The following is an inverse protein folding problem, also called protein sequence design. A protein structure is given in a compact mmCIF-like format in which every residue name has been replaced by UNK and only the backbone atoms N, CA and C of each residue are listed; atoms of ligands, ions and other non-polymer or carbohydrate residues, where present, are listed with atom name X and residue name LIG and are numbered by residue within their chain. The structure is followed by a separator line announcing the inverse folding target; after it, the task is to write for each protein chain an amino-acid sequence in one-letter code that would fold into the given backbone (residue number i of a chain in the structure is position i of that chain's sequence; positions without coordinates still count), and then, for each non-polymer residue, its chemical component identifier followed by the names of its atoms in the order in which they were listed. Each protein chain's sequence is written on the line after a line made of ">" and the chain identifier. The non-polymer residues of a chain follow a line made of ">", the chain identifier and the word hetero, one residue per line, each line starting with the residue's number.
data_IF_945955403271
#
_entry.id   IF_945955403271
#
_cell.length_a   1.000
_cell.length_b   1.000
_cell.length_c   1.000
_cell.angle_alpha   90.00
_cell.angle_beta   90.00
_cell.angle_gamma   90.00
#
_symmetry.space_group_name_H-M   'P 1'
#
loop_
_entity.id
_entity.type
_entity.pdbx_description
1 polymer ?
#
# COMPACT_ATOMS: atom_id res chain seq x y z
N UNK A 1 29.37 -82.19 57.69
CA UNK A 1 28.93 -81.57 59.62
C UNK A 1 28.41 -80.38 58.85
N UNK A 2 27.19 -80.04 60.29
CA UNK A 2 26.62 -78.46 60.24
C UNK A 2 26.88 -77.46 59.25
N UNK A 3 25.06 -76.98 58.87
CA UNK A 3 24.86 -75.77 58.96
C UNK A 3 25.42 -74.55 59.29
N UNK A 4 25.15 -73.62 58.71
CA UNK A 4 23.96 -72.51 58.37
C UNK A 4 23.77 -71.38 57.83
N UNK A 5 22.43 -71.00 57.18
CA UNK A 5 21.94 -69.87 56.91
C UNK A 5 22.48 -68.58 56.25
N UNK A 6 21.38 -67.63 55.99
CA UNK A 6 21.64 -66.22 55.34
C UNK A 6 22.24 -65.83 54.08
N UNK A 7 21.52 -64.71 53.37
CA UNK A 7 20.92 -63.60 53.40
C UNK A 7 20.46 -63.20 52.09
N UNK A 8 19.12 -62.98 52.24
CA UNK A 8 17.98 -62.47 50.82
C UNK A 8 18.66 -60.74 50.44
N UNK A 9 19.01 -61.04 49.02
CA UNK A 9 18.80 -59.34 48.89
C UNK A 9 18.93 -59.38 46.71
N UNK A 10 17.75 -58.59 46.14
CA UNK A 10 17.79 -58.13 45.16
C UNK A 10 18.27 -58.91 44.09
N UNK A 11 17.37 -58.82 42.87
CA UNK A 11 17.50 -57.70 41.86
C UNK A 11 16.19 -57.61 40.71
N UNK A 12 14.86 -56.65 41.57
CA UNK A 12 14.48 -55.99 40.57
C UNK A 12 15.00 -54.57 39.86
N UNK A 13 14.79 -55.28 38.40
CA UNK A 13 15.65 -53.87 37.49
C UNK A 13 14.43 -52.74 37.09
N UNK A 14 14.24 -51.91 37.83
CA UNK A 14 13.55 -50.71 37.07
C UNK A 14 13.40 -49.80 35.86
N UNK A 15 12.53 -50.38 35.36
CA UNK A 15 12.67 -49.35 34.53
C UNK A 15 12.16 -47.48 34.44
N UNK A 16 12.85 -47.32 34.80
CA UNK A 16 12.22 -45.86 35.48
C UNK A 16 13.42 -44.95 34.76
N UNK A 17 12.37 -44.03 34.00
CA UNK A 17 13.10 -42.52 33.29
C UNK A 17 14.10 -42.47 32.32
N UNK A 18 14.30 -41.21 31.59
CA UNK A 18 13.40 -40.03 31.71
C UNK A 18 12.28 -39.99 31.17
N UNK A 19 10.93 -39.32 31.49
CA UNK A 19 10.10 -38.72 30.45
C UNK A 19 10.74 -37.58 30.61
N UNK A 20 11.49 -36.58 29.38
CA UNK A 20 11.91 -35.65 29.74
C UNK A 20 10.73 -34.74 29.73
N UNK A 21 9.92 -35.09 30.57
CA UNK A 21 8.96 -33.96 29.91
C UNK A 21 8.92 -32.50 29.55
N UNK A 22 8.79 -32.41 28.29
CA UNK A 22 8.75 -30.86 27.76
C UNK A 22 8.12 -29.86 28.61
N UNK A 23 8.67 -29.44 29.42
CA UNK A 23 8.70 -28.13 29.92
C UNK A 23 8.25 -26.76 29.07
N UNK A 24 7.03 -26.36 29.36
CA UNK A 24 6.54 -25.20 28.20
C UNK A 24 7.77 -24.07 28.02
N UNK A 25 7.85 -23.90 27.43
CA UNK A 25 8.90 -22.92 27.09
C UNK A 25 8.15 -21.41 27.30
N UNK A 26 8.70 -21.11 28.72
CA UNK A 26 8.09 -19.21 28.86
C UNK A 26 8.33 -18.82 28.10
N UNK A 27 7.65 -18.02 27.62
CA UNK A 27 7.77 -16.69 26.67
C UNK A 27 8.54 -15.32 27.82
N UNK A 28 9.66 -15.27 26.98
CA UNK A 28 10.67 -14.00 27.91
C UNK A 28 10.32 -12.51 27.56
N UNK A 29 10.43 -11.85 28.76
CA UNK A 29 10.06 -10.85 28.87
C UNK A 29 11.56 -9.56 28.95
N UNK A 30 11.48 -9.14 27.87
CA UNK A 30 12.68 -8.02 28.07
C UNK A 30 12.15 -6.96 27.60
N UNK A 31 13.04 -5.45 28.19
CA UNK A 31 12.60 -4.52 28.81
C UNK A 31 13.90 -3.58 28.74
N UNK A 32 13.96 -2.67 28.04
CA UNK A 32 15.00 -1.19 27.57
C UNK A 32 14.82 -0.22 28.49
N UNK A 33 15.52 0.22 29.51
CA UNK A 33 16.77 -0.71 29.70
C UNK A 33 15.84 -1.88 30.68
N UNK A 34 17.02 -2.64 30.73
CA UNK A 34 16.68 -3.15 31.70
C UNK A 34 17.33 -5.08 31.75
N UNK A 35 15.85 -5.99 31.70
CA UNK A 35 16.62 -7.21 30.73
C UNK A 35 16.49 -7.20 29.23
N UNK A 36 17.97 -6.69 28.95
CA UNK A 36 18.23 -6.95 27.42
C UNK A 36 18.34 -8.17 26.94
N UNK A 37 17.92 -8.29 25.24
CA UNK A 37 17.61 -9.87 24.84
C UNK A 37 19.46 -10.29 24.70
N UNK A 38 19.63 -11.75 24.24
CA UNK A 38 21.19 -11.60 24.17
C UNK A 38 21.75 -11.42 23.01
N UNK A 39 22.93 -10.52 22.89
CA UNK A 39 23.15 -9.90 21.47
C UNK A 39 23.25 -8.35 21.53
N UNK A 40 22.17 -7.94 22.87
CA UNK A 40 22.05 -6.25 22.51
C UNK A 40 22.69 -6.06 23.79
N UNK A 41 23.12 -4.47 23.56
CA UNK A 41 23.45 -4.07 24.62
C UNK A 41 23.42 -2.20 24.14
N UNK A 42 23.69 -1.64 25.22
CA UNK A 42 23.18 -0.14 25.18
C UNK A 42 23.00 0.61 26.86
N UNK A 43 22.46 1.77 26.26
CA UNK A 43 21.65 2.18 27.65
C UNK A 43 21.56 4.20 27.21
N UNK A 44 20.76 4.88 27.87
CA UNK A 44 20.71 6.43 27.47
C UNK A 44 19.51 6.30 26.75
N UNK A 45 18.66 5.36 26.27
CA UNK A 45 17.56 5.02 25.56
C UNK A 45 17.79 4.50 23.62
N UNK A 46 19.41 4.34 24.18
CA UNK A 46 19.80 3.93 22.57
C UNK A 46 20.78 2.59 23.09
N UNK A 47 20.35 1.56 21.91
CA UNK A 47 21.10 0.22 21.96
C UNK A 47 21.17 -0.52 20.95
N UNK A 48 22.26 -1.22 20.66
CA UNK A 48 22.48 -1.82 19.65
C UNK A 48 22.45 -3.35 19.72
N UNK A 49 21.58 -3.88 18.73
CA UNK A 49 21.81 -5.85 19.10
C UNK A 49 22.46 -6.39 17.58
N UNK A 50 23.53 -7.45 18.05
CA UNK A 50 23.60 -7.99 16.57
C UNK A 50 22.34 -9.10 16.07
N UNK A 51 22.34 -9.92 15.33
CA UNK A 51 21.20 -10.42 15.02
C UNK A 51 20.31 -10.87 16.55
N UNK A 52 18.87 -10.49 16.15
CA UNK A 52 17.85 -10.69 17.50
C UNK A 52 16.79 -11.49 17.03
N UNK A 53 16.26 -12.35 17.97
CA UNK A 53 15.40 -13.31 17.56
C UNK A 53 14.90 -13.48 19.10
N UNK A 54 13.40 -13.44 19.17
CA UNK A 54 12.32 -13.28 19.56
C UNK A 54 11.56 -14.98 19.76
N UNK A 55 11.74 -15.30 20.77
CA UNK A 55 11.22 -17.15 20.59
C UNK A 55 9.46 -16.65 20.33
N UNK A 56 8.82 -17.67 19.85
CA UNK A 56 6.82 -17.48 20.31
C UNK A 56 6.26 -17.35 21.58
N UNK A 57 5.36 -16.20 21.86
CA UNK A 57 4.74 -15.29 22.64
C UNK A 57 5.74 -14.29 23.57
N UNK A 58 7.14 -14.27 22.99
CA UNK A 58 8.47 -13.16 23.83
C UNK A 58 8.06 -11.98 23.07
N UNK A 59 8.08 -11.29 24.33
CA UNK A 59 8.05 -9.72 24.81
C UNK A 59 9.05 -8.30 24.90
N UNK A 60 8.95 -7.49 24.05
CA UNK A 60 9.84 -6.47 23.91
C UNK A 60 8.80 -5.29 24.61
N UNK A 61 9.71 -4.54 26.10
CA UNK A 61 8.90 -3.48 26.50
C UNK A 61 10.20 -2.12 26.80
N UNK A 62 9.54 -1.09 26.39
CA UNK A 62 10.68 0.16 26.80
C UNK A 62 10.22 1.24 27.55
N UNK A 63 11.52 2.09 27.90
CA UNK A 63 11.20 3.38 29.22
C UNK A 63 9.51 3.93 28.75
N UNK A 64 8.81 4.33 29.23
CA UNK A 64 7.30 5.70 29.11
C UNK A 64 7.89 6.64 28.84
N UNK A 65 7.53 7.02 27.85
CA UNK A 65 7.83 8.33 27.86
C UNK A 65 9.92 9.35 27.48
N UNK A 66 10.03 8.58 27.09
CA UNK A 66 11.64 8.11 26.25
C UNK A 66 11.72 7.67 25.37
N UNK A 67 12.04 8.09 24.28
CA UNK A 67 12.12 8.13 22.93
C UNK A 67 13.14 6.93 22.63
N UNK A 68 13.07 5.26 22.79
CA UNK A 68 14.05 4.62 22.75
C UNK A 68 14.37 4.12 21.32
N UNK A 69 15.69 4.37 21.00
CA UNK A 69 16.11 3.27 19.59
C UNK A 69 17.03 2.09 19.85
N UNK A 70 16.45 0.92 19.23
CA UNK A 70 17.28 0.10 18.62
C UNK A 70 17.55 -0.17 17.45
N UNK A 71 19.03 -0.29 17.39
CA UNK A 71 19.70 -1.04 16.13
C UNK A 71 20.52 -2.24 16.08
N UNK A 72 18.77 -3.24 15.03
CA UNK A 72 19.56 -4.13 15.06
C UNK A 72 20.48 -4.63 13.94
N UNK A 73 21.36 -4.93 13.72
CA UNK A 73 22.58 -5.10 12.68
C UNK A 73 22.96 -6.40 12.04
N UNK A 74 21.67 -7.48 12.89
CA UNK A 74 21.86 -8.81 11.89
C UNK A 74 20.13 -8.66 11.62
N UNK A 75 20.02 -9.82 10.79
CA UNK A 75 18.33 -10.53 10.85
C UNK A 75 17.82 -10.28 12.45
N UNK A 76 16.27 -9.63 13.01
CA UNK A 76 15.53 -9.08 13.31
C UNK A 76 14.48 -10.44 12.92
N UNK A 77 14.61 -11.42 14.25
CA UNK A 77 13.41 -12.65 13.79
C UNK A 77 12.27 -12.38 14.85
N UNK A 78 11.07 -12.18 14.64
CA UNK A 78 9.98 -12.27 15.63
C UNK A 78 9.01 -13.56 15.37
N UNK A 79 9.04 -14.84 16.61
CA UNK A 79 8.32 -15.44 16.55
C UNK A 79 6.51 -15.06 16.73
N UNK A 80 5.97 -16.46 16.29
CA UNK A 80 4.22 -16.26 16.50
C UNK A 80 4.08 -15.32 17.81
N UNK A 81 2.88 -14.42 17.72
CA UNK A 81 2.35 -14.68 18.91
C UNK A 81 3.17 -13.61 20.06
N UNK A 82 4.04 -12.90 19.71
CA UNK A 82 5.08 -12.32 20.15
C UNK A 82 4.71 -10.99 20.23
N UNK A 83 5.00 -9.67 21.28
CA UNK A 83 4.93 -8.52 21.78
C UNK A 83 5.72 -7.58 21.42
N UNK A 84 5.42 -6.11 21.03
CA UNK A 84 6.53 -5.12 20.94
C UNK A 84 6.23 -3.89 21.43
N UNK A 85 6.67 -3.37 22.38
CA UNK A 85 6.35 -2.17 23.12
C UNK A 85 4.30 -2.19 23.22
N UNK A 86 3.49 -2.75 23.35
CA UNK A 86 2.45 -3.51 23.63
C UNK A 86 1.82 -2.63 24.62
N UNK A 87 0.88 -1.80 24.78
CA UNK A 87 0.49 -0.87 25.54
C UNK A 87 1.11 0.65 25.88
N UNK A 88 2.77 0.50 24.83
CA UNK A 88 3.35 1.87 24.92
C UNK A 88 2.91 2.72 23.81
N UNK A 89 3.11 4.48 23.72
CA UNK A 89 3.14 4.75 22.19
C UNK A 89 4.12 4.19 21.55
N UNK A 90 3.43 4.05 20.14
CA UNK A 90 4.71 3.79 18.48
C UNK A 90 5.83 5.17 18.60
N UNK A 91 5.21 6.17 19.14
CA UNK A 91 6.51 7.16 19.26
C UNK A 91 8.04 7.02 20.03
N UNK A 92 7.21 5.81 21.32
CA UNK A 92 8.31 5.81 21.99
C UNK A 92 9.67 4.88 22.06
N UNK A 93 9.16 4.12 20.50
CA UNK A 93 10.35 3.21 20.22
C UNK A 93 10.35 3.49 18.44
N UNK A 94 11.65 3.37 18.47
CA UNK A 94 12.10 3.59 16.79
C UNK A 94 13.36 2.12 16.93
N UNK A 95 12.82 1.41 15.72
CA UNK A 95 13.92 0.17 15.67
C UNK A 95 14.56 0.58 14.03
N UNK A 96 15.67 0.75 14.10
CA UNK A 96 16.79 0.75 12.96
C UNK A 96 17.07 -0.77 12.68
N UNK A 97 17.11 -1.16 11.47
CA UNK A 97 17.27 -2.73 11.46
C UNK A 97 17.88 -2.78 9.77
N UNK A 98 19.26 -2.98 9.76
CA UNK A 98 20.01 -3.24 8.77
C UNK A 98 20.63 -4.52 8.53
N UNK A 99 19.65 -5.43 9.04
CA UNK A 99 19.35 -6.55 8.76
C UNK A 99 17.91 -6.74 8.83
N UNK A 100 17.15 -7.93 7.72
CA UNK A 100 15.83 -8.54 7.16
C UNK A 100 15.23 -8.17 8.37
N UNK A 101 13.92 -8.22 8.50
CA UNK A 101 12.83 -7.69 9.46
C UNK A 101 12.22 -9.36 9.21
N UNK A 102 11.58 -9.99 10.02
CA UNK A 102 10.74 -11.35 10.11
C UNK A 102 10.09 -11.52 10.75
N UNK A 103 8.59 -11.58 11.03
CA UNK A 103 7.75 -11.10 11.77
C UNK A 103 6.80 -12.54 11.50
N UNK A 104 6.46 -13.09 13.16
CA UNK A 104 5.49 -14.02 12.73
C UNK A 104 4.12 -13.55 12.29
N UNK A 105 3.19 -14.40 12.40
CA UNK A 105 2.33 -14.60 12.49
C UNK A 105 1.07 -14.29 13.79
N UNK A 106 0.19 -13.48 14.21
CA UNK A 106 -0.96 -12.34 15.54
C UNK A 106 0.60 -11.82 16.17
N UNK A 107 1.45 -11.20 15.83
CA UNK A 107 2.55 -10.36 16.23
C UNK A 107 1.51 -9.35 16.34
N UNK A 108 2.09 -8.49 18.14
CA UNK A 108 1.36 -6.89 18.45
C UNK A 108 2.95 -6.09 18.04
N UNK A 109 3.10 -4.75 17.65
CA UNK A 109 3.99 -4.27 17.29
C UNK A 109 3.16 -2.61 17.59
N UNK A 110 4.23 -1.78 18.62
CA UNK A 110 4.20 -0.57 18.54
C UNK A 110 5.31 0.03 18.48
N UNK A 111 5.76 0.40 16.95
CA UNK A 111 6.77 0.81 17.21
C UNK A 111 6.90 1.72 15.73
N UNK A 112 7.87 2.52 15.39
CA UNK A 112 8.15 3.03 14.16
C UNK A 112 9.55 2.58 13.81
N UNK A 113 9.82 1.95 12.02
CA UNK A 113 10.63 1.39 11.48
C UNK A 113 11.21 1.69 10.88
N UNK A 114 12.30 1.80 10.52
CA UNK A 114 13.58 2.73 9.56
C UNK A 114 14.27 1.11 9.39
N UNK A 115 14.38 0.81 7.83
CA UNK A 115 15.25 -0.37 7.22
C UNK A 115 15.91 -0.01 6.72
N UNK A 116 17.12 -0.62 6.01
CA UNK A 116 18.02 -0.76 4.67
C UNK A 116 18.15 -2.25 4.14
N UNK A 117 16.96 -2.90 4.61
CA UNK A 117 16.83 -4.76 4.69
C UNK A 117 15.05 -4.77 3.93
N UNK A 118 14.64 -6.07 3.93
CA UNK A 118 13.52 -6.43 3.39
C UNK A 118 12.62 -6.60 4.57
N UNK A 119 11.77 -6.13 5.22
CA UNK A 119 10.83 -6.66 6.35
C UNK A 119 9.24 -6.84 5.84
N UNK A 120 9.32 -8.38 6.60
CA UNK A 120 7.64 -9.37 6.55
C UNK A 120 7.55 -9.26 7.52
N UNK A 121 6.05 -8.77 7.51
CA UNK A 121 4.93 -9.36 8.60
C UNK A 121 4.04 -10.45 8.13
N UNK A 122 4.48 -11.41 9.18
CA UNK A 122 3.01 -12.43 8.95
C UNK A 122 1.70 -12.27 8.75
N UNK A 123 0.54 -13.53 9.46
CA UNK A 123 -1.02 -13.50 9.38
C UNK A 123 -1.01 -12.92 10.54
N UNK A 124 -1.71 -11.71 10.05
CA UNK A 124 -2.84 -11.25 11.67
C UNK A 124 -2.22 -10.60 12.58
N UNK A 125 -0.67 -9.85 11.92
CA UNK A 125 0.38 -8.35 12.42
C UNK A 125 -0.73 -7.63 12.93
N UNK A 126 -0.67 -6.68 14.18
CA UNK A 126 -1.54 -5.99 14.57
C UNK A 126 -0.31 -4.55 15.04
N UNK A 127 0.24 -3.80 13.92
CA UNK A 127 0.96 -3.14 13.65
C UNK A 127 0.61 -1.56 13.90
N UNK A 128 0.88 -1.05 15.16
CA UNK A 128 0.73 0.22 15.07
C UNK A 128 2.11 1.37 15.47
N UNK A 129 2.13 2.62 14.30
CA UNK A 129 3.72 3.14 13.95
C UNK A 129 3.19 3.33 12.39
N UNK A 130 4.60 3.60 11.83
CA UNK A 130 4.92 3.53 10.47
C UNK A 130 6.47 2.86 10.16
N UNK A 131 6.46 2.44 8.76
CA UNK A 131 7.49 1.55 8.44
C UNK A 131 7.98 2.37 7.06
N UNK A 132 9.31 2.45 7.07
CA UNK A 132 9.96 3.09 6.09
C UNK A 132 11.34 2.64 5.72
N UNK A 133 11.49 2.51 4.68
CA UNK A 133 12.69 2.14 4.01
C UNK A 133 13.38 3.04 2.87
N UNK A 134 14.78 2.94 2.49
CA UNK A 134 14.85 4.03 1.45
C UNK A 134 15.59 2.97 0.28
N UNK A 135 15.04 1.85 -0.18
CA UNK A 135 15.22 0.95 -0.80
C UNK A 135 14.51 -0.45 -1.18
N UNK A 136 14.21 -0.80 0.17
CA UNK A 136 14.07 -2.49 0.26
C UNK A 136 12.35 -2.64 0.24
N UNK A 137 11.99 -4.16 0.13
CA UNK A 137 10.42 -4.41 0.17
C UNK A 137 10.61 -4.29 1.61
N UNK A 138 8.71 -4.34 1.54
CA UNK A 138 7.43 -4.25 2.31
C UNK A 138 6.92 -5.10 2.30
N UNK A 139 6.80 -6.37 2.65
CA UNK A 139 5.74 -7.45 2.96
C UNK A 139 4.61 -7.48 4.11
N UNK A 140 3.68 -7.79 3.83
CA UNK A 140 2.37 -7.55 4.96
C UNK A 140 1.93 -8.85 4.50
N UNK A 141 2.04 -10.29 4.80
CA UNK A 141 0.97 -11.18 4.68
C UNK A 141 -0.28 -10.82 4.83
N UNK A 142 -1.24 -11.93 5.09
CA UNK A 142 -2.83 -11.58 4.93
C UNK A 142 -3.68 -10.90 6.18
N UNK A 143 -5.08 -10.59 6.31
CA UNK A 143 -5.85 -10.25 7.49
C UNK A 143 -4.82 -9.15 8.65
N UNK A 144 -3.42 -8.65 8.10
CA UNK A 144 -2.74 -7.52 8.69
C UNK A 144 -3.57 -6.20 9.50
N UNK A 145 -3.45 -5.32 10.56
CA UNK A 145 -4.04 -4.28 10.78
C UNK A 145 -2.87 -3.65 10.89
N UNK A 146 -2.66 -2.41 9.84
CA UNK A 146 -1.81 -1.90 9.96
C UNK A 146 -1.89 -0.33 10.72
N UNK A 147 -1.62 0.83 11.82
CA UNK A 147 -1.91 1.88 11.83
C UNK A 147 -1.28 2.94 11.72
N UNK A 148 -0.60 3.70 10.92
CA UNK A 148 0.41 4.24 10.36
C UNK A 148 0.21 3.92 8.56
N UNK A 149 2.16 4.97 8.39
CA UNK A 149 2.36 4.92 7.15
C UNK A 149 3.38 3.92 6.88
N UNK A 150 2.50 3.58 5.58
CA UNK A 150 4.26 2.63 4.84
C UNK A 150 4.55 2.87 3.56
N UNK A 151 6.18 3.35 3.93
CA UNK A 151 6.90 3.97 2.99
C UNK A 151 8.16 3.15 2.49
N UNK A 152 8.62 3.35 1.30
CA UNK A 152 9.91 3.25 0.50
C UNK A 152 10.18 4.49 -0.32
N UNK A 153 11.62 4.13 -0.63
CA UNK A 153 12.14 5.07 -1.92
C UNK A 153 12.00 4.58 -3.50
N UNK A 154 12.87 3.22 -3.16
CA UNK A 154 12.79 2.40 -4.51
C UNK A 154 11.94 0.74 -4.58
N UNK A 155 11.60 1.06 -3.22
CA UNK A 155 11.48 -0.82 -3.46
C UNK A 155 9.53 -1.14 -3.47
N UNK A 156 9.37 -2.64 -3.17
CA UNK A 156 8.09 -2.42 -3.56
C UNK A 156 7.18 -2.38 -1.66
N UNK A 157 5.93 -2.66 -1.91
CA UNK A 157 5.25 -2.62 -0.92
C UNK A 157 3.85 -3.60 -1.38
N UNK A 158 3.75 -4.44 -0.53
CA UNK A 158 3.32 -5.52 -0.98
C UNK A 158 2.24 -5.96 0.19
N UNK A 159 1.08 -6.03 0.16
CA UNK A 159 -0.23 -5.43 1.46
C UNK A 159 -1.15 -6.80 1.03
N UNK A 160 -1.05 -8.01 1.55
CA UNK A 160 -2.10 -9.23 1.74
C UNK A 160 -3.40 -9.26 1.47
N UNK A 161 -3.92 -10.48 1.18
CA UNK A 161 -5.54 -9.93 1.19
C UNK A 161 -6.05 -9.95 2.67
N UNK A 162 -7.26 -9.29 2.51
CA UNK A 162 -7.68 -8.95 3.92
C UNK A 162 -7.69 -8.55 4.61
N UNK A 163 -6.10 -7.50 4.50
CA UNK A 163 -5.74 -6.45 5.31
C UNK A 163 -6.11 -4.88 5.17
N UNK A 164 -6.07 -4.39 6.60
CA UNK A 164 -6.49 -3.09 6.77
C UNK A 164 -5.19 -1.89 7.07
N UNK A 165 -4.92 -0.65 6.03
CA UNK A 165 -3.92 0.07 6.36
C UNK A 165 -4.67 1.36 7.11
N UNK A 166 -4.58 1.84 8.01
CA UNK A 166 -5.67 2.58 8.61
C UNK A 166 -4.08 3.93 8.56
N UNK A 167 -4.12 4.07 7.13
CA UNK A 167 -2.70 4.87 7.00
C UNK A 167 -2.50 5.38 5.39
N UNK A 168 -1.27 5.77 4.70
CA UNK A 168 -1.18 5.54 3.48
C UNK A 168 -0.20 4.80 3.40
N UNK A 169 -0.13 4.83 1.95
CA UNK A 169 1.27 4.12 1.09
C UNK A 169 1.72 4.53 0.23
N UNK A 170 3.25 4.38 0.41
CA UNK A 170 3.93 5.65 -1.16
C UNK A 170 5.37 4.88 -1.37
N UNK A 171 6.05 5.25 -2.41
CA UNK A 171 6.93 5.35 -2.50
C UNK A 171 8.04 7.01 -2.72
N UNK A 172 8.80 6.89 -2.53
CA UNK A 172 9.60 8.32 -2.84
C UNK A 172 10.00 8.60 -3.94
N UNK A 173 10.85 7.28 -4.80
CA UNK A 173 11.82 7.23 -5.56
C UNK A 173 10.97 6.25 -6.71
N UNK A 174 10.61 5.16 -6.52
CA UNK A 174 10.31 3.87 -7.40
C UNK A 174 9.59 3.07 -6.65
N UNK A 175 8.90 2.27 -7.32
CA UNK A 175 8.58 0.80 -6.63
C UNK A 175 7.23 0.26 -7.41
N UNK A 176 7.12 -0.97 -6.25
CA UNK A 176 5.51 -1.68 -7.01
C UNK A 176 4.69 -1.33 -5.78
N UNK A 177 3.46 -0.90 -5.74
CA UNK A 177 2.69 -1.17 -4.52
C UNK A 177 1.32 -2.16 -4.71
N UNK A 178 1.43 -3.18 -4.42
CA UNK A 178 0.60 -3.86 -4.41
C UNK A 178 -0.51 -4.47 -3.19
N UNK A 179 -1.90 -3.83 -3.42
CA UNK A 179 -2.55 -4.37 -2.14
C UNK A 179 -3.67 -5.41 -2.57
N UNK A 180 -3.84 -6.29 -1.83
CA UNK A 180 -4.60 -7.57 -2.32
C UNK A 180 -5.93 -7.22 -2.17
N UNK A 181 -6.59 -8.28 -2.24
CA UNK A 181 -8.37 -8.36 -2.52
C UNK A 181 -8.89 -8.33 -1.25
N UNK A 182 -10.08 -8.16 -0.79
CA UNK A 182 -10.72 -7.79 -0.01
C UNK A 182 -10.34 -6.83 1.36
N UNK A 183 -9.62 -5.91 0.69
CA UNK A 183 -8.52 -4.99 1.81
C UNK A 183 -9.37 -3.66 2.05
N UNK A 184 -8.61 -2.58 2.61
CA UNK A 184 -8.77 -1.39 2.90
C UNK A 184 -7.51 -0.40 3.62
N UNK A 185 -7.34 0.52 2.15
CA UNK A 185 -6.60 1.38 2.83
C UNK A 185 -6.96 2.70 3.07
N UNK A 186 -7.05 3.20 4.20
CA UNK A 186 -7.69 4.88 4.83
C UNK A 186 -7.39 6.06 4.09
N UNK A 187 -6.00 5.60 4.08
CA UNK A 187 -4.99 6.78 3.55
C UNK A 187 -5.05 7.04 1.47
N UNK A 188 -3.83 7.85 1.26
CA UNK A 188 -3.81 7.40 -0.07
C UNK A 188 -2.83 6.33 -0.66
N UNK A 189 -2.72 6.12 -1.48
CA UNK A 189 -1.73 5.05 -2.66
C UNK A 189 -0.94 5.62 -3.40
N UNK A 190 0.20 6.28 -3.39
CA UNK A 190 1.00 6.84 -4.45
C UNK A 190 2.58 6.54 -4.45
N UNK A 191 2.75 6.34 -5.45
CA UNK A 191 4.26 5.90 -5.84
C UNK A 191 4.86 7.32 -6.65
N UNK A 192 6.09 6.85 -6.81
CA UNK A 192 6.81 8.37 -7.59
C UNK A 192 7.08 7.51 -9.28
N UNK A 193 7.55 6.57 -9.34
CA UNK A 193 8.14 5.73 -10.60
C UNK A 193 7.31 4.43 -10.27
N UNK A 194 6.54 3.60 -11.54
CA UNK A 194 6.40 2.37 -11.48
C UNK A 194 4.82 2.11 -10.97
N UNK A 195 4.58 0.68 -10.43
CA UNK A 195 3.27 0.43 -10.34
C UNK A 195 2.48 0.38 -9.34
N UNK A 196 0.89 0.44 -9.43
CA UNK A 196 0.18 0.57 -8.54
C UNK A 196 -1.09 -0.18 -8.59
N UNK A 197 -1.18 -1.69 -8.12
CA UNK A 197 -2.06 -2.45 -7.86
C UNK A 197 -3.04 -2.50 -7.00
N UNK A 198 -4.25 -2.81 -7.16
CA UNK A 198 -4.86 -3.22 -5.92
C UNK A 198 -6.22 -4.27 -6.44
N UNK A 199 -6.00 -4.95 -5.27
CA UNK A 199 -7.13 -6.02 -5.71
C UNK A 199 -8.48 -6.00 -5.53
N UNK A 200 -9.35 -7.19 -6.44
CA UNK A 200 -10.39 -6.60 -5.80
C UNK A 200 -11.48 -6.43 -4.73
N UNK A 201 -12.32 -5.97 -4.60
CA UNK A 201 -12.80 -5.37 -3.37
C UNK A 201 -12.89 -4.69 -2.14
N UNK A 202 -11.57 -3.98 -2.51
CA UNK A 202 -10.95 -2.88 -1.85
C UNK A 202 -10.92 -2.02 -1.73
N UNK A 203 -11.13 -1.24 -0.69
CA UNK A 203 -11.65 0.14 -0.24
C UNK A 203 -9.91 0.96 -0.41
N UNK A 204 -10.31 2.23 -0.70
CA UNK A 204 -8.87 3.36 -1.17
C UNK A 204 -9.47 4.52 -0.56
N UNK A 205 -9.64 4.83 0.74
CA UNK A 205 -10.32 6.48 1.10
C UNK A 205 -9.99 7.46 0.83
N UNK A 206 -8.49 7.42 0.37
CA UNK A 206 -7.56 8.70 -0.12
C UNK A 206 -7.42 8.45 -1.85
N UNK A 207 -6.81 9.26 -1.96
CA UNK A 207 -6.73 9.54 -4.02
C UNK A 207 -5.24 8.10 -4.27
N UNK A 208 -5.46 7.60 -5.35
CA UNK A 208 -4.19 6.80 -6.13
C UNK A 208 -3.32 7.70 -7.42
N UNK A 209 -2.44 7.65 -6.57
CA UNK A 209 -1.19 8.49 -7.84
C UNK A 209 0.24 7.60 -8.34
N UNK A 210 0.46 7.93 -9.28
CA UNK A 210 1.90 8.08 -10.12
C UNK A 210 2.22 9.72 -10.16
N UNK A 211 2.80 9.73 -9.88
CA UNK A 211 4.12 11.30 -10.02
C UNK A 211 4.91 11.65 -11.35
N UNK A 212 5.30 10.39 -11.69
CA UNK A 212 5.94 10.44 -12.88
C UNK A 212 5.90 9.34 -13.83
N UNK A 213 6.57 8.28 -14.08
CA UNK A 213 6.25 7.49 -14.65
C UNK A 213 5.82 6.43 -14.11
N UNK A 214 4.37 5.68 -14.48
CA UNK A 214 3.83 4.37 -13.65
C UNK A 214 2.41 3.76 -14.57
N UNK A 215 2.03 2.66 -13.77
CA UNK A 215 0.60 1.90 -14.01
C UNK A 215 0.13 1.98 -12.92
N UNK A 216 -1.36 2.66 -13.22
CA UNK A 216 -1.98 2.55 -11.86
C UNK A 216 -2.99 0.88 -12.41
N UNK A 217 -2.91 -0.11 -11.74
CA UNK A 217 -4.54 -1.50 -11.87
C UNK A 217 -5.35 -1.36 -10.97
N UNK A 218 -6.00 -1.14 -10.89
CA UNK A 218 -7.79 -1.70 -10.21
C UNK A 218 -8.24 -2.67 -10.53
N UNK A 219 -8.43 -3.98 -9.21
CA UNK A 219 -9.05 -4.93 -9.42
C UNK A 219 -10.86 -4.71 -9.71
N UNK A 220 -11.67 -5.58 -9.68
CA UNK A 220 -12.85 -5.95 -9.31
C UNK A 220 -13.47 -5.22 -8.12
N UNK A 221 -14.94 -4.40 -8.53
CA UNK A 221 -15.16 -3.56 -7.32
C UNK A 221 -14.69 -2.68 -6.35
N UNK A 222 -13.30 -2.72 -6.76
CA UNK A 222 -12.45 -1.43 -6.16
C UNK A 222 -13.11 0.07 -5.88
N UNK A 223 -12.92 0.68 -4.46
CA UNK A 223 -13.89 1.93 -4.16
C UNK A 223 -12.67 2.84 -4.35
N UNK A 224 -12.75 3.99 -4.94
CA UNK A 224 -11.43 5.13 -4.46
C UNK A 224 -12.20 6.20 -4.35
N UNK A 225 -12.22 6.63 -2.83
CA UNK A 225 -12.72 8.05 -2.39
C UNK A 225 -12.05 9.29 -2.62
N UNK A 226 -10.95 9.52 -3.21
CA UNK A 226 -9.89 10.46 -4.07
C UNK A 226 -9.92 10.21 -5.59
N UNK A 227 -9.07 11.00 -6.22
CA UNK A 227 -8.61 11.21 -7.49
C UNK A 227 -7.94 9.55 -8.39
N UNK A 228 -8.10 9.21 -9.48
CA UNK A 228 -6.90 8.18 -9.79
C UNK A 228 -5.74 9.01 -11.15
N UNK A 229 -4.76 9.24 -10.50
CA UNK A 229 -3.80 10.10 -11.30
C UNK A 229 -2.19 9.51 -11.83
N UNK A 230 -1.77 9.62 -13.22
CA UNK A 230 -0.51 9.38 -13.28
C UNK A 230 -0.08 10.61 -14.10
N UNK A 231 1.60 10.25 -14.13
CA UNK A 231 2.08 11.67 -14.84
C UNK A 231 2.82 11.27 -16.55
N UNK A 232 2.92 10.21 -16.51
CA UNK A 232 2.98 9.28 -18.25
C UNK A 232 2.73 7.59 -17.57
N UNK A 233 1.50 6.96 -17.99
CA UNK A 233 1.62 5.72 -18.09
C UNK A 233 0.10 5.14 -18.76
N UNK A 234 0.36 4.48 -17.77
CA UNK A 234 -1.41 4.07 -17.97
C UNK A 234 -2.41 4.08 -16.85
N UNK A 235 -3.58 3.77 -17.18
CA UNK A 235 -4.43 3.87 -16.01
C UNK A 235 -5.59 2.86 -16.28
N UNK A 236 -5.53 1.71 -15.47
CA UNK A 236 -5.99 0.22 -15.91
C UNK A 236 -7.36 0.27 -14.59
N UNK A 237 -8.50 0.43 -14.82
CA UNK A 237 -9.67 -0.12 -13.46
C UNK A 237 -10.97 -0.79 -13.97
N UNK A 238 -10.55 -2.18 -13.05
CA UNK A 238 -11.32 -3.81 -13.37
C UNK A 238 -12.56 -3.24 -13.02
N UNK A 239 -13.16 -4.56 -13.09
CA UNK A 239 -14.96 -4.85 -13.76
C UNK A 239 -15.65 -4.03 -12.14
N UNK A 240 -16.67 -3.45 -12.36
CA UNK A 240 -17.29 -3.09 -11.26
C UNK A 240 -17.22 -1.51 -9.74
N UNK A 241 -15.75 -1.09 -11.05
CA UNK A 241 -15.05 -0.56 -9.61
C UNK A 241 -15.83 0.76 -9.87
N UNK A 242 -15.54 1.95 -8.81
CA UNK A 242 -16.01 3.43 -8.30
C UNK A 242 -14.73 4.14 -7.84
N UNK A 243 -14.63 4.73 -8.99
CA UNK A 243 -13.70 6.13 -8.17
C UNK A 243 -14.45 7.05 -7.60
N UNK A 244 -14.14 8.55 -6.83
CA UNK A 244 -15.17 9.29 -6.73
C UNK A 244 -14.55 10.77 -7.22
N UNK A 245 -13.54 10.72 -7.27
CA UNK A 245 -12.62 12.32 -7.93
C UNK A 245 -12.06 11.91 -9.74
N UNK A 246 -11.20 12.91 -9.70
CA UNK A 246 -11.04 12.73 -11.11
C UNK A 246 -9.96 11.29 -11.31
N UNK A 247 -9.87 11.09 -12.79
CA UNK A 247 -8.82 9.91 -13.96
C UNK A 247 -8.13 11.14 -14.67
N UNK A 248 -6.89 10.71 -14.56
CA UNK A 248 -6.30 11.61 -15.43
C UNK A 248 -4.70 11.31 -15.37
N UNK A 249 -3.82 11.63 -16.34
CA UNK A 249 -2.73 11.77 -16.81
C UNK A 249 -2.60 13.26 -17.42
N UNK A 250 -1.23 13.50 -16.73
CA UNK A 250 -0.19 14.52 -17.10
C UNK A 250 0.21 15.07 -18.27
N UNK A 251 1.01 13.94 -18.75
CA UNK A 251 1.99 13.59 -19.99
C UNK A 251 1.40 13.05 -21.39
N UNK A 252 1.26 11.75 -21.23
CA UNK A 252 0.80 10.80 -22.73
C UNK A 252 0.22 9.44 -22.47
N UNK A 253 -0.02 9.33 -20.90
CA UNK A 253 -0.39 8.14 -20.61
C UNK A 253 -1.86 7.92 -21.13
N UNK A 254 -2.29 6.40 -21.15
CA UNK A 254 -3.27 6.06 -21.88
C UNK A 254 -4.15 5.83 -20.46
N UNK A 255 -5.41 6.10 -20.71
CA UNK A 255 -6.39 6.03 -19.73
C UNK A 255 -7.56 4.70 -19.99
N UNK A 256 -7.99 3.89 -19.46
CA UNK A 256 -9.05 2.69 -19.70
C UNK A 256 -9.45 2.26 -18.33
N UNK A 257 -10.66 2.11 -18.42
CA UNK A 257 -12.01 0.59 -18.74
C UNK A 257 -13.29 0.86 -17.95
N UNK A 258 -13.91 -0.09 -18.23
CA UNK A 258 -15.06 -0.71 -17.59
C UNK A 258 -15.15 -2.01 -17.97
N UNK A 259 -16.16 -2.77 -17.93
CA UNK A 259 -17.12 -2.94 -16.92
C UNK A 259 -17.32 -2.42 -15.81
N UNK A 260 -18.59 -1.89 -15.11
CA UNK A 260 -19.34 -1.21 -15.70
C UNK A 260 -19.70 0.43 -15.32
N UNK A 261 -18.55 1.27 -15.33
CA UNK A 261 -18.22 2.42 -14.94
C UNK A 261 -19.54 3.85 -14.21
N UNK A 262 -18.83 4.25 -13.49
CA UNK A 262 -19.74 5.44 -12.85
C UNK A 262 -18.75 6.47 -11.95
N UNK A 263 -18.04 7.22 -12.72
CA UNK A 263 -17.70 8.58 -11.89
C UNK A 263 -17.21 9.48 -12.97
N UNK A 264 -17.01 10.53 -12.64
CA UNK A 264 -17.82 11.44 -11.77
C UNK A 264 -16.83 12.72 -11.14
N UNK A 265 -15.54 12.79 -11.35
CA UNK A 265 -15.35 13.50 -11.82
C UNK A 265 -14.78 14.03 -13.44
N UNK A 266 -13.94 14.68 -14.02
CA UNK A 266 -13.78 14.58 -15.74
C UNK A 266 -13.02 13.45 -15.35
N UNK A 267 -12.17 13.29 -16.61
CA UNK A 267 -11.25 11.82 -17.12
C UNK A 267 -10.39 12.94 -18.47
N UNK A 268 -9.19 12.58 -18.18
CA UNK A 268 -8.23 13.82 -19.47
C UNK A 268 -7.02 12.71 -19.28
N UNK A 269 -6.74 13.00 -20.75
CA UNK A 269 -5.23 12.69 -20.53
C UNK A 269 -4.11 13.95 -21.44
N UNK A 270 -3.20 14.47 -21.15
CA UNK A 270 -2.69 15.38 -21.58
C UNK A 270 -2.34 14.88 -23.62
N UNK A 271 -1.75 14.17 -23.67
CA UNK A 271 -1.33 13.37 -25.24
C UNK A 271 -1.66 11.60 -25.06
N UNK A 272 -2.30 11.08 -24.46
CA UNK A 272 -2.42 9.79 -24.30
C UNK A 272 -4.56 9.31 -24.82
N UNK A 273 -4.38 7.94 -25.14
CA UNK A 273 -5.88 7.83 -25.84
C UNK A 273 -6.70 7.96 -24.55
N UNK A 274 -7.79 8.38 -24.57
CA UNK A 274 -8.95 8.16 -23.33
C UNK A 274 -9.70 7.51 -24.13
N UNK A 275 -9.99 6.27 -23.36
CA UNK A 275 -11.02 5.12 -23.48
C UNK A 275 -12.61 5.34 -22.57
N UNK A 276 -13.62 5.25 -22.23
CA UNK A 276 -14.06 3.27 -21.90
C UNK A 276 -15.58 2.97 -21.79
N UNK A 277 -16.04 2.20 -22.18
CA UNK A 277 -17.45 1.64 -21.60
C UNK A 277 -17.42 0.09 -21.81
N UNK A 278 -18.06 -0.95 -21.43
CA UNK A 278 -19.23 -0.56 -20.53
C UNK A 278 -19.47 0.39 -19.11
N UNK A 279 -20.66 -0.04 -18.61
CA UNK A 279 -22.09 0.85 -18.88
C UNK A 279 -22.02 2.07 -18.56
N UNK A 280 -20.67 2.65 -18.49
CA UNK A 280 -20.18 4.52 -18.67
C UNK A 280 -21.47 5.05 -18.03
N UNK A 281 -20.86 6.05 -17.19
CA UNK A 281 -21.27 7.56 -17.04
C UNK A 281 -20.11 8.33 -16.25
N UNK A 282 -20.20 9.75 -16.87
CA UNK A 282 -18.94 10.44 -16.67
C UNK A 282 -19.39 11.78 -16.44
N UNK A 283 -19.35 12.17 -14.45
CA UNK A 283 -19.98 13.62 -14.38
C UNK A 283 -19.10 14.84 -14.59
N UNK A 284 -18.46 15.10 -15.78
CA UNK A 284 -17.76 15.68 -15.66
C UNK A 284 -16.82 15.86 -17.33
N UNK A 285 -15.95 16.94 -17.84
CA UNK A 285 -15.37 16.71 -19.46
C UNK A 285 -14.38 15.49 -19.11
N UNK A 286 -14.35 15.50 -20.48
CA UNK A 286 -13.31 14.08 -21.12
C UNK A 286 -12.77 15.28 -21.86
N UNK A 287 -11.08 14.45 -21.86
CA UNK A 287 -10.05 15.89 -22.75
C UNK A 287 -8.69 15.26 -22.82
N UNK A 288 -8.00 15.64 -24.20
CA UNK A 288 -7.05 15.15 -24.44
C UNK A 288 -6.37 16.31 -24.99
N UNK A 289 -5.19 16.74 -24.31
CA UNK A 289 -4.65 17.84 -24.72
C UNK A 289 -3.84 18.66 -25.98
N UNK A 290 -2.92 17.57 -26.16
CA UNK A 290 -2.42 17.16 -27.21
C UNK A 290 -3.14 16.35 -28.83
N UNK A 291 -2.64 15.45 -29.04
CA UNK A 291 -2.51 14.43 -29.85
C UNK A 291 -3.28 13.19 -29.50
N UNK A 292 -3.80 12.88 -28.15
CA UNK A 292 -4.75 11.49 -27.88
C UNK A 292 -6.11 11.52 -28.25
N UNK A 293 -6.44 10.42 -29.12
CA UNK A 293 -7.70 9.94 -29.15
C UNK A 293 -8.62 9.93 -27.90
N UNK A 294 -9.95 10.27 -28.35
CA UNK A 294 -10.91 9.99 -27.05
C UNK A 294 -12.31 9.17 -27.85
N UNK A 295 -12.35 8.52 -26.89
CA UNK A 295 -13.86 7.83 -27.40
C UNK A 295 -14.41 6.68 -26.77
N UNK A 296 -15.42 6.17 -26.98
CA UNK A 296 -15.97 4.97 -25.89
C UNK A 296 -17.37 5.03 -25.48
N UNK A 297 -18.11 3.79 -24.92
CA UNK A 297 -19.09 3.26 -25.04
C UNK A 297 -19.47 1.76 -24.51
N UNK A 298 -20.65 1.31 -24.15
CA UNK A 298 -21.86 1.18 -24.02
C UNK A 298 -22.15 1.10 -22.82
N UNK A 299 -23.16 1.60 -22.57
CA UNK A 299 -23.66 3.15 -23.33
C UNK A 299 -23.69 4.59 -22.54
N UNK A 300 -23.08 5.63 -23.14
CA UNK A 300 -22.19 6.26 -21.96
C UNK A 300 -22.99 7.37 -22.52
N UNK A 301 -23.28 8.25 -21.07
CA UNK A 301 -23.72 9.76 -20.97
C UNK A 301 -22.74 10.24 -20.09
N UNK A 302 -22.12 11.38 -20.58
CA UNK A 302 -20.84 12.37 -19.91
C UNK A 302 -21.68 13.03 -18.84
N UNK A 303 -21.27 14.15 -18.13
CA UNK A 303 -21.92 15.62 -18.50
C UNK A 303 -20.87 16.73 -18.39
N UNK A 304 -20.34 17.17 -19.51
CA UNK A 304 -19.14 18.17 -19.75
C UNK A 304 -18.57 18.44 -20.88
N UNK A 305 -17.75 19.01 -21.21
CA UNK A 305 -17.58 18.77 -22.79
C UNK A 305 -16.21 17.38 -22.80
N UNK A 306 -16.51 17.52 -24.36
CA UNK A 306 -15.30 16.17 -25.42
C UNK A 306 -14.74 17.33 -26.05
N UNK A 307 -13.31 17.29 -25.62
CA UNK A 307 -12.16 18.50 -25.81
C UNK A 307 -11.00 17.32 -26.24
N UNK A 308 -10.23 17.72 -27.41
CA UNK A 308 -9.07 17.19 -27.54
C UNK A 308 -8.38 18.38 -28.89
N UNK A 309 -7.29 18.89 -29.03
CA UNK A 309 -6.80 19.44 -29.96
C UNK A 309 -6.54 19.31 -31.69
N UNK A 310 -5.59 17.40 -31.43
CA UNK A 310 -5.06 16.98 -32.39
C UNK A 310 -5.52 15.63 -32.29
N UNK A 311 -6.28 15.00 -31.97
CA UNK A 311 -6.64 13.81 -31.55
C UNK A 311 -7.82 13.49 -32.41
N UNK A 312 -8.51 12.52 -32.68
CA UNK A 312 -9.52 12.09 -32.68
C UNK A 312 -10.97 11.86 -31.47
N UNK A 313 -12.31 12.40 -31.85
CA UNK A 313 -12.92 12.43 -31.03
C UNK A 313 -14.35 11.58 -31.41
N UNK A 314 -15.28 11.17 -29.72
CA UNK A 314 -16.44 10.22 -29.40
C UNK A 314 -16.92 9.30 -30.34
N UNK A 315 -18.04 8.82 -29.90
CA UNK A 315 -18.30 7.21 -30.26
C UNK A 315 -19.79 6.83 -29.63
N UNK A 316 -20.93 6.18 -29.78
CA UNK A 316 -21.95 5.98 -29.42
C UNK A 316 -21.73 4.14 -29.23
N UNK A 317 -22.39 3.36 -28.09
CA UNK A 317 -23.45 3.15 -28.16
C UNK A 317 -24.47 4.08 -26.86
N UNK A 318 -25.73 3.75 -26.79
CA UNK A 318 -26.45 4.49 -25.46
C UNK A 318 -27.12 5.67 -25.75
N UNK A 319 -26.25 6.62 -25.35
CA UNK A 319 -26.30 8.28 -25.76
C UNK A 319 -27.20 8.73 -24.53
N UNK A 320 -26.07 10.14 -24.02
CA UNK A 320 -26.12 11.37 -24.46
C UNK A 320 -24.79 11.91 -24.39
N UNK A 321 -24.03 13.41 -24.17
CA UNK A 321 -24.55 14.56 -23.23
C UNK A 321 -23.41 14.98 -23.14
N UNK A 322 -23.56 16.70 -23.29
CA UNK A 322 -24.16 17.87 -23.44
C UNK A 322 -23.57 19.28 -23.32
N UNK A 323 -22.09 19.48 -22.82
CA UNK A 323 -20.92 20.56 -23.58
C UNK A 323 -20.87 20.03 -24.58
N UNK A 324 -19.64 20.44 -25.23
CA UNK A 324 -19.18 21.20 -26.32
C UNK A 324 -18.24 19.58 -26.31
N UNK A 325 -18.61 19.12 -27.69
CA UNK A 325 -17.67 17.76 -28.63
C UNK A 325 -16.95 18.93 -29.47
N UNK A 326 -15.61 18.49 -29.37
CA UNK A 326 -14.79 19.84 -30.50
C UNK A 326 -13.42 19.08 -30.41
N UNK A 327 -13.05 19.22 -31.79
CA UNK A 327 -11.52 18.63 -32.19
C UNK A 327 -10.86 20.00 -32.25
N UNK A 328 -9.90 20.65 -32.56
CA UNK A 328 -9.01 22.06 -33.29
C UNK A 328 -8.33 21.49 -34.53
N UNK A 329 -8.05 20.22 -34.74
CA UNK A 329 -8.16 19.62 -36.18
C UNK A 329 -9.07 17.95 -35.80
N UNK A 330 -9.35 18.22 -37.04
CA UNK A 330 -10.93 17.08 -36.54
C UNK A 330 -10.42 15.67 -36.39
N UNK A 331 -10.86 13.95 -35.94
CA UNK A 331 -12.05 14.24 -35.77
C UNK A 331 -12.90 14.53 -34.37
N UNK A 332 -13.89 15.43 -34.00
CA UNK A 332 -15.03 14.94 -34.59
C UNK A 332 -16.30 14.25 -33.56
N UNK A 333 -17.59 13.39 -34.35
CA UNK A 333 -18.77 13.25 -33.97
C UNK A 333 -19.08 12.06 -34.32
N UNK A 334 -19.57 11.14 -33.36
CA UNK A 334 -20.75 10.09 -33.77
C UNK A 334 -22.16 9.85 -32.82
N UNK A 335 -22.91 9.46 -32.75
CA UNK A 335 -24.04 8.85 -32.65
C UNK A 335 -24.30 7.46 -32.40
N UNK A 336 -24.66 6.88 -31.19
CA UNK A 336 -25.74 5.69 -30.94
C UNK A 336 -26.14 5.60 -29.44
N UNK A 337 -27.39 6.11 -28.79
CA UNK A 337 -28.76 6.85 -29.99
C UNK A 337 -28.66 8.52 -29.32
N UNK A 338 -27.83 9.18 -30.51
CA UNK A 338 -27.55 10.56 -30.37
C UNK A 338 -28.02 11.33 -29.00
N UNK A 339 -26.94 11.84 -28.09
CA UNK A 339 -25.75 12.90 -28.12
C UNK A 339 -25.81 13.79 -28.80
N UNK A 340 -25.62 14.65 -28.09
CA UNK A 340 -26.15 16.47 -27.62
C UNK A 340 -24.92 17.32 -27.23
N UNK A 341 -25.43 18.55 -26.82
CA UNK A 341 -25.59 19.72 -27.70
C UNK A 341 -24.96 21.05 -27.37
N UNK A 342 -24.05 21.54 -27.55
CA UNK A 342 -23.61 22.46 -27.41
C UNK A 342 -22.43 23.36 -27.96
N UNK A 343 -22.48 24.70 -28.61
CA UNK A 343 -21.02 24.95 -29.54
C UNK A 343 -20.50 26.21 -28.86
N UNK A 344 -18.77 26.07 -28.98
CA UNK A 344 -18.24 26.88 -28.14
C UNK A 344 -16.87 27.41 -28.67
N UNK A 345 -16.34 28.31 -29.42
CA UNK A 345 -15.60 28.81 -29.88
C UNK A 345 -13.98 28.72 -29.35
N UNK A 346 -14.28 28.11 -27.52
CA UNK A 346 -13.12 28.34 -26.85
C UNK A 346 -12.57 26.84 -26.53
N UNK A 347 -12.06 26.32 -27.18
CA UNK A 347 -11.24 24.89 -26.38
C UNK A 347 -10.31 25.23 -25.65
N UNK A 348 -10.64 24.90 -24.27
CA UNK A 348 -10.00 24.86 -23.19
C UNK A 348 -10.62 23.76 -22.25
N UNK A 349 -9.65 22.76 -21.91
CA UNK A 349 -10.07 21.85 -21.21
C UNK A 349 -10.22 22.43 -19.56
N UNK A 350 -11.17 22.57 -18.58
CA UNK A 350 -11.90 22.73 -17.09
C UNK A 350 -10.55 22.06 -16.12
N UNK A 351 -9.60 23.05 -15.79
CA UNK A 351 -8.25 22.29 -15.39
C UNK A 351 -8.35 21.37 -14.66
N UNK A 352 -7.19 20.22 -15.29
CA UNK A 352 -6.81 19.07 -14.66
C UNK A 352 -6.39 19.70 -13.16
N UNK A 353 -6.51 19.22 -12.01
CA UNK A 353 -6.03 20.60 -10.67
C UNK A 353 -4.56 20.32 -10.95
N UNK A 354 -4.15 20.99 -11.45
CA UNK A 354 -2.78 21.63 -11.46
C UNK A 354 -2.39 20.75 -10.04
N UNK A 355 -1.15 20.06 -10.55
CA UNK A 355 0.12 19.11 -9.36
C UNK A 355 0.78 21.00 -9.59
N UNK A 356 0.36 22.14 -9.35
CA UNK A 356 0.89 23.24 -8.78
C UNK A 356 1.18 22.64 -7.30
N UNK A 357 1.84 21.82 -6.89
CA UNK A 357 2.32 21.12 -5.66
C UNK A 357 3.22 22.29 -5.02
N UNK A 358 2.51 23.52 -4.72
CA UNK A 358 2.93 24.96 -4.22
C UNK A 358 3.37 24.35 -2.76
N UNK A 359 4.40 23.38 -2.16
CA UNK A 359 4.65 22.24 -1.52
C UNK A 359 6.31 23.24 -1.80
N UNK A 360 5.93 25.01 -0.64
CA UNK A 360 7.20 25.89 -0.32
C UNK A 360 8.59 25.20 -0.03
N UNK A 361 8.80 23.85 0.63
CA UNK A 361 9.52 23.05 0.90
C UNK A 361 10.47 22.28 -0.18
N UNK A 362 9.56 22.47 -1.03
CA UNK A 362 11.21 22.23 -2.38
C UNK A 362 12.35 22.79 -2.78
N UNK A 363 12.34 24.32 -2.23
CA UNK A 363 13.79 24.90 -2.43
C UNK A 363 14.84 24.81 -1.48
N UNK A 364 14.40 24.28 -0.48
CA UNK A 364 15.58 24.16 0.83
C UNK A 364 16.17 22.73 0.89
N UNK A 365 15.77 22.03 0.18
CA UNK A 365 16.51 20.36 0.11
C UNK A 365 17.41 20.33 -0.97
N UNK A 366 17.88 21.44 -1.48
CA UNK A 366 19.35 21.01 -2.71
C UNK A 366 19.40 22.58 -2.78
N UNK A 367 20.21 23.06 -1.89
CA UNK A 367 21.07 24.03 -1.92
C UNK A 367 21.66 24.28 -0.95
N UNK A 368 21.86 23.20 -0.26
CA UNK A 368 23.27 23.16 0.64
C UNK A 368 23.37 21.22 0.57
#
# INVERSE_FOLDING_TARGET
>A
MRKPFNTCRWLFLLAALPLLGWLPAYAASYSFPGNLPAGCSGGNANYTCGALTLAAGDSISVATGIPTTINVTGKFSVGDNSTINSGGQAANLILLLSGTGDFGSNVTVFANIHTTAVITLGDRVNFTGSITTDNAVINLANKNTFTGNLTTGSGAINVGDSSQVNGSIFTTVAGVITVGANSAVTGAISTKSGAVNVGANTLVGGSIASTLAGVVTLGAEVVVGGNVTTVSGAINVGASSKVSGFVADSIAGAITLGDKVKVGGGVGSNSGAVTVGTGSQVGGSVCSGTAGAITLNDGAVVDGNILTKDGAITVGKDSQVNGVVAAAKGAVTVASSARVKGVSSNLQCPNSPTLSIKSRAWRQLFMR
#
